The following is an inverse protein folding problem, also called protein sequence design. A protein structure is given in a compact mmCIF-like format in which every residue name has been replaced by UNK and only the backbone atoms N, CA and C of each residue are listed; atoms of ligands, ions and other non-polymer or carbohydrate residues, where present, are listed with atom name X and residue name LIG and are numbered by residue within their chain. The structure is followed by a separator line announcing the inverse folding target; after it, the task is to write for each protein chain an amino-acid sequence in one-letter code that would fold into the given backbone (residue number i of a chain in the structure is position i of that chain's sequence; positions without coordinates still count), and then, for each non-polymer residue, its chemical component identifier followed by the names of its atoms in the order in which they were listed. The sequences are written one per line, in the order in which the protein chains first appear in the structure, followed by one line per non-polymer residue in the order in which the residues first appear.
data_IF_267904786981
#
_entry.id   IF_267904786981
#
_cell.length_a   1.000
_cell.length_b   1.000
_cell.length_c   1.000
_cell.angle_alpha   90.00
_cell.angle_beta   90.00
_cell.angle_gamma   90.00
#
_symmetry.space_group_name_H-M   'P 1'
#
loop_
_entity.id
_entity.type
_entity.pdbx_description
1 polymer ?
#
# COMPACT_ATOMS: atom_id res chain seq x y z
N UNK A 1 2.24 -8.06 -19.43
CA UNK A 1 2.31 -7.59 -17.81
C UNK A 1 1.10 -7.03 -17.08
N UNK A 2 1.06 -7.92 -16.00
CA UNK A 2 0.26 -6.96 -15.22
C UNK A 2 0.75 -5.69 -14.30
N UNK A 3 -0.07 -4.65 -13.99
CA UNK A 3 0.39 -4.33 -13.09
C UNK A 3 -0.55 -3.74 -11.91
N UNK A 4 -0.05 -3.71 -10.64
CA UNK A 4 -1.36 -3.25 -9.97
C UNK A 4 -1.48 -1.93 -9.08
N UNK A 5 -2.03 -1.57 -8.92
CA UNK A 5 -1.93 -0.36 -8.15
C UNK A 5 -2.72 0.11 -6.71
N UNK A 6 -2.02 1.15 -6.36
CA UNK A 6 -3.14 1.57 -4.48
C UNK A 6 -2.89 2.41 -4.77
N UNK A 7 -3.77 3.79 -4.41
CA UNK A 7 -3.97 5.18 -4.04
C UNK A 7 -4.41 5.91 -2.66
N UNK A 8 -3.81 6.58 -2.21
CA UNK A 8 -4.06 7.02 -0.81
C UNK A 8 -3.98 8.79 -0.62
N UNK A 9 -5.15 9.19 0.30
CA UNK A 9 -5.14 10.56 0.44
C UNK A 9 -4.20 10.93 1.06
N UNK A 10 -3.15 11.94 1.09
CA UNK A 10 -2.12 12.42 1.00
C UNK A 10 -2.32 12.68 2.59
N UNK A 11 -1.68 11.97 3.37
CA UNK A 11 -2.06 12.46 4.93
C UNK A 11 -0.60 12.21 5.69
N UNK A 12 -0.41 12.43 6.87
CA UNK A 12 0.82 11.82 7.51
C UNK A 12 1.04 10.57 8.12
N UNK A 13 -0.25 9.70 8.08
CA UNK A 13 -0.23 8.64 8.20
C UNK A 13 0.34 7.80 7.04
N UNK A 14 -0.28 8.05 5.88
CA UNK A 14 0.07 7.43 4.64
C UNK A 14 1.40 7.45 4.23
N UNK A 15 2.05 8.58 4.54
CA UNK A 15 3.24 8.47 4.24
C UNK A 15 3.91 7.48 4.65
N UNK A 16 3.96 6.95 5.96
CA UNK A 16 4.59 5.79 6.83
C UNK A 16 3.92 4.78 6.08
N UNK A 17 2.92 4.76 5.25
CA UNK A 17 2.18 3.27 4.78
C UNK A 17 2.85 3.53 3.22
N UNK A 18 3.37 4.63 2.94
CA UNK A 18 3.81 4.11 1.62
C UNK A 18 5.46 4.23 1.70
N UNK A 19 6.03 4.62 2.99
CA UNK A 19 7.35 4.24 2.69
C UNK A 19 7.24 2.67 3.41
N UNK A 20 7.05 1.86 3.86
CA UNK A 20 6.50 0.70 4.20
C UNK A 20 6.45 0.14 2.86
N UNK A 21 5.52 0.26 2.09
CA UNK A 21 5.35 -0.39 0.56
C UNK A 21 6.43 -0.66 -0.07
N UNK A 22 6.95 0.54 -0.19
CA UNK A 22 8.42 0.88 -1.22
C UNK A 22 9.69 0.19 -0.07
N UNK A 23 9.39 -0.27 0.86
CA UNK A 23 10.68 -0.99 1.76
C UNK A 23 10.21 -2.33 1.15
N UNK A 24 9.17 -2.49 0.97
CA UNK A 24 8.77 -4.25 0.65
C UNK A 24 8.54 -4.60 -0.43
N UNK A 25 8.82 -3.60 -1.47
CA UNK A 25 8.25 -3.71 -2.73
C UNK A 25 8.88 -2.56 -3.68
N UNK A 26 10.36 -3.65 -3.91
CA UNK A 26 11.57 -2.51 -4.29
C UNK A 26 11.32 -1.94 -5.46
N UNK A 27 10.43 -2.49 -6.58
CA UNK A 27 10.04 -2.33 -7.79
C UNK A 27 8.74 -1.08 -8.03
N UNK A 28 8.50 -1.18 -6.59
CA UNK A 28 7.13 0.07 -6.70
C UNK A 28 7.81 1.28 -7.60
N UNK A 29 6.67 2.15 -7.83
CA UNK A 29 6.89 3.86 -9.09
C UNK A 29 5.59 4.14 -7.57
N UNK A 30 6.74 5.36 -6.92
CA UNK A 30 5.89 6.30 -6.66
C UNK A 30 4.89 7.63 -7.22
N UNK A 31 4.08 7.45 -7.94
CA UNK A 31 3.09 8.67 -8.53
C UNK A 31 2.72 10.18 -7.31
N UNK A 32 3.13 11.19 -7.09
CA UNK A 32 2.59 11.92 -5.93
C UNK A 32 2.06 13.00 -6.84
N UNK A 33 0.95 13.29 -6.30
CA UNK A 33 0.00 14.50 -6.97
C UNK A 33 -0.81 15.20 -5.97
N UNK A 34 -1.49 16.34 -6.20
CA UNK A 34 -2.10 17.17 -4.99
C UNK A 34 -3.23 16.07 -4.57
N UNK A 35 -3.03 16.19 -2.90
CA UNK A 35 -3.95 15.86 -1.98
C UNK A 35 -3.94 13.81 -2.48
N UNK A 36 -3.14 12.99 -3.06
CA UNK A 36 -3.43 11.52 -3.54
C UNK A 36 -1.80 11.50 -3.78
N UNK A 37 -1.11 10.01 -3.71
CA UNK A 37 -0.39 9.42 -3.60
C UNK A 37 -0.37 7.89 -4.39
N UNK A 38 0.09 7.51 -5.68
CA UNK A 38 -0.20 6.11 -6.36
C UNK A 38 1.27 5.64 -5.98
N UNK A 39 1.13 4.09 -6.17
CA UNK A 39 1.96 3.16 -5.70
C UNK A 39 1.83 2.26 -6.73
N UNK A 40 2.44 2.15 -7.81
CA UNK A 40 2.19 0.80 -8.86
C UNK A 40 3.25 0.40 -8.63
N UNK A 41 2.77 -1.23 -8.76
CA UNK A 41 4.03 -2.08 -8.72
C UNK A 41 3.71 -3.63 -9.84
N UNK A 42 5.02 -3.59 -10.87
CA UNK A 42 4.88 -4.69 -11.55
C UNK A 42 4.39 -6.03 -10.65
N UNK A 43 3.39 -6.50 -11.58
CA UNK A 43 2.37 -8.35 -11.19
C UNK A 43 1.97 -8.04 -9.80
N UNK A 44 2.41 -7.73 -8.77
CA UNK A 44 1.54 -8.13 -7.30
C UNK A 44 2.38 -6.76 -6.26
N UNK A 45 1.63 -6.82 -5.75
CA UNK A 45 2.15 -5.61 -4.29
C UNK A 45 1.79 -6.60 -2.97
N UNK A 46 2.54 -6.31 -2.07
CA UNK A 46 2.56 -7.02 -0.98
C UNK A 46 2.79 -6.01 0.21
N UNK A 47 1.61 -5.23 0.77
CA UNK A 47 1.58 -4.74 1.91
C UNK A 47 1.63 -5.40 3.42
N UNK A 48 3.10 -4.99 4.28
CA UNK A 48 2.99 -5.94 5.66
C UNK A 48 2.32 -5.08 6.80
N UNK A 49 1.78 -5.65 7.53
CA UNK A 49 1.07 -4.53 8.83
C UNK A 49 2.80 -4.12 9.66
N UNK A 50 3.60 -5.26 10.34
CA UNK A 50 4.92 -4.94 10.52
C UNK A 50 5.31 -3.90 10.04
N UNK A 51 5.68 -3.51 8.71
CA UNK A 51 6.40 -2.63 8.01
C UNK A 51 6.19 -1.36 8.27
N UNK A 52 4.74 -1.21 8.01
CA UNK A 52 3.93 0.14 8.44
C UNK A 52 3.84 0.32 9.83
N UNK A 53 4.06 -0.56 10.77
CA UNK A 53 3.89 0.15 12.50
C UNK A 53 5.44 0.53 12.52
N UNK A 54 6.59 -0.19 11.57
CA UNK A 54 7.61 -0.07 12.36
C UNK A 54 8.22 1.30 11.19
N UNK A 55 7.48 2.27 10.70
CA UNK A 55 7.47 3.38 9.77
C UNK A 55 6.65 4.38 10.98
N UNK A 56 5.71 4.11 11.74
CA UNK A 56 4.71 5.22 12.43
C UNK A 56 4.98 4.83 13.38
N UNK A 57 5.89 4.24 13.83
CA UNK A 57 6.05 3.93 15.53
C UNK A 57 4.97 3.20 16.11
N UNK A 58 4.26 2.76 16.16
CA UNK A 58 2.68 2.42 16.98
C UNK A 58 1.82 1.18 15.94
N UNK A 59 1.37 0.91 16.93
CA UNK A 59 0.28 -0.35 16.75
C UNK A 59 -0.54 -0.13 15.13
N UNK A 60 -0.95 -0.46 14.21
CA UNK A 60 -1.54 -0.29 13.14
C UNK A 60 -2.66 -1.87 12.96
N UNK A 61 -3.73 -0.98 12.52
CA UNK A 61 -4.55 -2.68 11.88
C UNK A 61 -4.70 -2.17 10.38
N UNK A 62 -4.98 -3.04 9.94
CA UNK A 62 -4.62 -2.88 8.07
C UNK A 62 -5.95 -2.34 7.55
N UNK A 63 -7.17 -2.75 8.79
CA UNK A 63 -8.11 -2.10 7.66
C UNK A 63 -8.13 -0.70 8.20
N UNK A 64 -6.98 0.08 9.22
CA UNK A 64 -6.61 1.29 8.76
C UNK A 64 -6.87 1.56 7.92
N UNK A 65 -6.32 1.30 6.71
CA UNK A 65 -5.77 1.51 5.80
C UNK A 65 -6.89 1.93 4.23
N UNK A 66 -8.19 1.14 4.95
CA UNK A 66 -9.12 1.53 4.30
C UNK A 66 -9.54 2.99 4.44
N UNK A 67 -9.48 4.29 5.61
CA UNK A 67 -9.58 4.82 5.81
C UNK A 67 -8.85 6.03 4.40
N UNK A 68 -7.92 5.78 4.55
CA UNK A 68 -7.50 6.61 3.92
C UNK A 68 -7.42 6.57 2.12
N UNK A 69 -8.12 5.20 1.88
CA UNK A 69 -7.82 4.41 0.00
C UNK A 69 -8.69 5.49 -0.74
N UNK A 70 -8.43 5.99 -2.04
CA UNK A 70 -9.16 5.87 -2.88
C UNK A 70 -9.32 5.36 -3.73
N UNK A 71 -8.41 4.60 -4.51
CA UNK A 71 -8.60 3.09 -5.56
C UNK A 71 -7.71 2.48 -5.35
N UNK A 72 -7.96 1.04 -6.08
CA UNK A 72 -6.86 0.75 -6.17
C UNK A 72 -7.31 -0.78 -7.12
N UNK A 73 -6.17 -1.10 -7.94
CA UNK A 73 -6.61 -1.79 -8.98
C UNK A 73 -5.68 -3.23 -8.71
N UNK A 74 -6.07 -4.86 -8.89
CA UNK A 74 -5.95 -5.94 -8.61
C UNK A 74 -6.85 -6.96 -8.04
N UNK A 75 -6.76 -7.85 -7.49
CA UNK A 75 -7.63 -8.84 -6.73
C UNK A 75 -6.92 -8.62 -5.18
N UNK A 76 -7.81 -8.48 -4.10
CA UNK A 76 -6.92 -8.61 -2.81
C UNK A 76 -6.87 -9.77 -2.53
N UNK A 77 -6.50 -10.03 -1.29
CA UNK A 77 -6.16 -11.05 -0.49
C UNK A 77 -5.68 -10.50 0.84
N UNK A 78 -6.27 -10.04 1.79
CA UNK A 78 -6.15 -9.84 2.87
C UNK A 78 -6.48 -10.52 3.99
N UNK A 79 -5.12 -10.68 5.04
CA UNK A 79 -4.93 -11.27 6.81
C UNK A 79 -4.80 -10.29 7.07
N UNK A 80 -4.74 -10.53 8.52
CA UNK A 80 -4.38 -9.55 9.54
C UNK A 80 -3.25 -9.19 9.55
N UNK A 81 -2.34 -9.39 8.98
CA UNK A 81 -0.67 -9.41 9.04
C UNK A 81 -0.26 -8.75 7.56
N UNK A 82 -1.23 -9.23 6.81
CA UNK A 82 -0.77 -8.82 5.48
C UNK A 82 -1.28 -8.75 4.40
N UNK A 83 -1.80 -7.19 3.36
CA UNK A 83 -2.42 -6.96 2.07
C UNK A 83 -2.05 -7.35 1.19
N UNK A 84 -2.56 -8.30 0.17
CA UNK A 84 -2.09 -8.13 -1.37
C UNK A 84 -3.17 -7.76 -2.24
N UNK A 85 -1.71 -7.37 -3.42
CA UNK A 85 -2.29 -7.00 -4.80
C UNK A 85 -2.00 -7.77 -5.87
N UNK A 86 -2.53 -8.26 -6.55
CA UNK A 86 -2.15 -9.47 -7.73
C UNK A 86 -3.39 -9.40 -8.51
N UNK A 87 -2.79 -9.72 -9.85
CA UNK A 87 -3.98 -10.10 -10.84
C UNK A 87 -3.94 -11.69 -10.91
N UNK A 88 -3.42 -12.57 -10.37
CA UNK A 88 -3.28 -13.63 -10.31
C UNK A 88 -4.43 -14.12 -9.32
N UNK A 89 -5.22 -15.45 -10.59
CA UNK A 89 -6.72 -16.28 -10.24
C UNK A 89 -5.96 -16.93 -9.55
#
# INVERSE_FOLDING_TARGET
MSTVFIAFQTTETTRGIVEAITDDNPTAVITEQPAMVKIDVPDSMTIRRESIEEKLGRRFDLQEMHVHLITLSGHIDESDDEFNLSWKQ
#
